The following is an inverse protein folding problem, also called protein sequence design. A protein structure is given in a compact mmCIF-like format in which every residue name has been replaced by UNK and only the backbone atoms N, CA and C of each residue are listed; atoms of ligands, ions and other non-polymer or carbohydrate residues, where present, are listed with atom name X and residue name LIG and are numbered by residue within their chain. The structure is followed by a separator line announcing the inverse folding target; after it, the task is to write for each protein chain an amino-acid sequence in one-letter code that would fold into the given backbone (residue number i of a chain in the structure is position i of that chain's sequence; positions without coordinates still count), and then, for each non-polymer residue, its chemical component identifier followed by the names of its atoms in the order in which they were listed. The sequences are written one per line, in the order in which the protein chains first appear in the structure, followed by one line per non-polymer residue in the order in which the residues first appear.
data_IF_450746547020
#
_entry.id   IF_450746547020
#
_cell.length_a   1.000
_cell.length_b   1.000
_cell.length_c   1.000
_cell.angle_alpha   90.00
_cell.angle_beta   90.00
_cell.angle_gamma   90.00
#
_symmetry.space_group_name_H-M   'P 1'
#
loop_
_entity.id
_entity.type
_entity.pdbx_description
1 polymer ?
#
# COMPACT_ATOMS: atom_id res chain seq x y z
N UNK A 1 -12.10 -22.75 -2.35
CA UNK A 1 -10.15 -22.80 -1.87
C UNK A 1 -9.96 -22.06 -0.57
N UNK A 2 -9.38 -22.53 0.38
CA UNK A 2 -9.34 -21.93 1.49
C UNK A 2 -7.61 -21.32 1.41
N UNK A 3 -7.50 -20.01 2.10
CA UNK A 3 -6.20 -19.34 2.47
C UNK A 3 -5.41 -19.94 2.57
N UNK A 4 -5.60 -21.51 3.40
CA UNK A 4 -4.39 -22.22 3.89
C UNK A 4 -3.96 -23.12 2.64
N UNK A 5 -4.66 -23.41 2.06
CA UNK A 5 -4.58 -24.58 0.72
C UNK A 5 -3.30 -23.62 -0.33
N UNK A 6 -3.72 -22.33 -0.52
CA UNK A 6 -2.89 -21.43 -0.99
C UNK A 6 -1.65 -21.32 -0.68
N UNK A 7 -1.64 -21.00 0.53
CA UNK A 7 -0.17 -21.05 1.04
C UNK A 7 0.67 -22.47 0.84
N UNK A 8 0.05 -23.31 1.26
CA UNK A 8 0.73 -24.63 1.29
C UNK A 8 1.38 -24.92 -0.01
N UNK A 9 0.02 -24.13 -1.32
CA UNK A 9 0.51 -24.55 -2.80
C UNK A 9 2.12 -23.80 -3.01
N UNK A 10 2.36 -22.59 -1.99
CA UNK A 10 3.48 -21.80 -2.75
C UNK A 10 3.94 -20.58 -1.48
N UNK A 11 5.42 -21.37 -1.22
CA UNK A 11 5.89 -20.08 -0.50
C UNK A 11 5.74 -18.36 -0.86
N UNK A 12 5.35 -18.31 -2.44
CA UNK A 12 5.57 -16.88 -2.28
C UNK A 12 4.42 -16.60 -2.15
N UNK A 13 3.32 -16.72 -2.03
CA UNK A 13 2.06 -16.24 -1.11
C UNK A 13 2.03 -15.84 -0.10
N UNK A 14 2.34 -14.68 0.55
CA UNK A 14 2.50 -13.84 1.32
C UNK A 14 0.32 -13.52 2.27
N UNK A 15 0.55 -13.90 3.59
CA UNK A 15 -0.36 -13.82 4.10
C UNK A 15 -0.89 -12.08 5.12
N UNK A 16 -1.22 -11.40 4.07
CA UNK A 16 -1.64 -9.66 4.88
C UNK A 16 -2.74 -10.29 5.56
N UNK A 17 -2.88 -9.18 7.10
CA UNK A 17 -4.21 -9.55 8.16
C UNK A 17 -4.98 -8.27 8.05
N UNK A 18 -4.25 -7.26 7.15
CA UNK A 18 -4.73 -5.83 7.22
C UNK A 18 -4.18 -4.57 6.50
N UNK A 19 -4.96 -3.87 5.90
CA UNK A 19 -4.27 -2.83 5.18
C UNK A 19 -4.85 -0.98 6.02
N UNK A 20 -4.09 -0.39 6.16
CA UNK A 20 -4.38 1.01 7.26
C UNK A 20 -5.28 0.79 7.78
N UNK A 21 -5.45 0.04 8.95
CA UNK A 21 -5.71 0.16 10.45
C UNK A 21 -6.41 1.81 10.84
N UNK A 22 -5.00 2.31 10.87
CA UNK A 22 -5.18 3.81 11.01
C UNK A 22 -6.32 4.29 10.63
N UNK A 23 -7.50 3.79 9.61
CA UNK A 23 -7.98 4.39 9.36
C UNK A 23 -9.41 3.41 10.13
N UNK A 24 -9.54 2.69 10.85
CA UNK A 24 -10.19 1.67 11.16
C UNK A 24 -10.31 2.09 12.84
N UNK A 25 -9.30 3.08 13.62
CA UNK A 25 -8.87 3.01 14.92
C UNK A 25 -9.54 4.77 14.71
N UNK A 26 -9.27 5.53 13.55
CA UNK A 26 -10.04 6.94 13.77
C UNK A 26 -11.37 6.38 13.53
N UNK A 27 -11.72 6.98 15.19
CA UNK A 27 -13.34 6.86 15.89
C UNK A 27 -14.43 7.48 15.03
N UNK A 28 -14.51 8.16 13.80
CA UNK A 28 -16.00 8.94 13.11
C UNK A 28 -16.44 7.89 12.88
N UNK A 29 -17.81 8.03 13.58
CA UNK A 29 -19.01 6.88 13.79
C UNK A 29 -20.00 7.14 12.28
N UNK A 30 -19.32 7.77 11.78
CA UNK A 30 -20.06 7.71 10.13
C UNK A 30 -19.68 8.26 9.46
N UNK A 31 -19.52 7.98 8.52
CA UNK A 31 -18.65 8.31 7.13
C UNK A 31 -18.27 7.73 6.27
N UNK A 32 -17.57 8.13 4.65
CA UNK A 32 -16.71 6.97 4.10
C UNK A 32 -15.00 6.87 4.36
N UNK A 33 -14.11 6.47 3.72
CA UNK A 33 -13.18 6.05 3.97
C UNK A 33 -12.29 7.66 3.65
N UNK A 34 -13.34 8.11 2.87
CA UNK A 34 -11.95 9.75 2.85
C UNK A 34 -12.94 10.47 4.46
N UNK A 35 -13.58 10.47 4.91
CA UNK A 35 -13.98 11.15 6.31
C UNK A 35 -12.99 10.44 6.94
N UNK A 36 -13.01 9.23 7.44
CA UNK A 36 -11.86 9.04 8.25
C UNK A 36 -10.55 9.45 7.90
N UNK A 37 -9.97 9.18 6.96
CA UNK A 37 -8.73 9.88 6.28
C UNK A 37 -8.31 10.92 6.98
N UNK A 38 -9.22 11.94 6.05
CA UNK A 38 -8.99 13.75 7.06
C UNK A 38 -8.88 13.57 8.12
N UNK A 39 -10.11 12.92 8.43
CA UNK A 39 -10.06 13.02 10.47
C UNK A 39 -8.72 12.58 11.37
N UNK A 40 -7.70 11.69 10.19
CA UNK A 40 -6.72 11.23 11.18
C UNK A 40 -5.54 11.89 11.98
N UNK A 41 -5.58 13.71 11.97
CA UNK A 41 -4.40 14.10 12.40
C UNK A 41 -5.47 14.40 14.16
N UNK A 42 -6.58 14.44 13.70
CA UNK A 42 -7.85 14.65 14.90
C UNK A 42 -7.38 13.77 16.37
N UNK A 43 -7.67 12.29 15.29
CA UNK A 43 -7.86 11.63 16.47
C UNK A 43 -6.47 10.63 16.75
N UNK A 44 -5.24 11.26 16.13
CA UNK A 44 -4.24 10.53 16.15
C UNK A 44 -3.52 9.55 18.08
N UNK A 45 -3.73 10.41 18.53
CA UNK A 45 -3.44 10.46 20.28
C UNK A 45 -4.22 8.79 20.04
N UNK A 46 -5.28 8.53 20.34
CA UNK A 46 -6.03 7.78 20.17
C UNK A 46 -6.06 6.30 19.43
N UNK A 47 -5.86 6.61 18.15
CA UNK A 47 -5.07 5.69 16.78
C UNK A 47 -3.84 5.40 17.77
N UNK A 48 -2.59 5.82 18.10
CA UNK A 48 -1.56 5.46 19.11
C UNK A 48 -1.64 4.72 20.39
N UNK A 49 -2.36 4.88 20.65
CA UNK A 49 -3.18 4.14 22.06
C UNK A 49 -3.33 2.91 21.18
N UNK A 50 -4.16 2.99 20.97
CA UNK A 50 -5.47 1.90 20.07
C UNK A 50 -4.32 0.35 19.14
N UNK A 51 -3.98 1.19 18.05
CA UNK A 51 -2.90 0.12 17.26
C UNK A 51 -2.15 -0.55 17.86
N UNK A 52 -1.07 -0.60 18.80
CA UNK A 52 -0.41 -2.01 19.49
C UNK A 52 -1.58 -2.85 20.20
N UNK A 53 -2.43 -2.41 20.43
CA UNK A 53 -3.27 -3.32 21.24
C UNK A 53 -3.97 -4.00 20.38
N UNK A 54 -4.23 -4.10 19.19
CA UNK A 54 -5.00 -4.51 18.19
C UNK A 54 -4.19 -5.73 17.38
N UNK A 55 -2.45 -5.07 17.26
CA UNK A 55 -1.82 -6.18 17.01
C UNK A 55 -1.43 -7.34 17.62
N UNK A 56 -1.49 -7.08 18.96
CA UNK A 56 -1.16 -7.76 19.78
C UNK A 56 -2.69 -9.28 19.86
N UNK A 57 -3.60 -8.49 19.74
CA UNK A 57 -4.82 -9.23 19.50
C UNK A 57 -5.03 -10.19 18.41
N UNK A 58 -4.26 -9.17 17.30
CA UNK A 58 -4.43 -9.78 15.75
C UNK A 58 -3.46 -11.41 15.64
N UNK A 59 -2.15 -10.67 16.38
CA UNK A 59 -0.71 -11.78 16.20
C UNK A 59 -1.72 -13.08 17.31
N UNK A 60 -2.11 -12.87 18.12
CA UNK A 60 -2.75 -14.04 19.10
C UNK A 60 -3.99 -14.91 18.51
N UNK A 61 -4.41 -14.13 17.54
CA UNK A 61 -6.01 -14.92 16.92
C UNK A 61 -4.92 -15.49 15.66
N UNK A 62 -3.37 -14.91 14.93
CA UNK A 62 -2.83 -16.03 13.98
C UNK A 62 -2.36 -16.99 14.72
N UNK A 63 -1.73 -17.02 15.53
CA UNK A 63 -0.67 -17.55 16.60
C UNK A 63 -1.52 -18.94 16.80
N UNK A 64 -3.70 -18.84 16.75
CA UNK A 64 -4.04 -19.88 17.15
C UNK A 64 -4.86 -20.64 16.57
N UNK A 65 -5.14 -20.05 14.72
CA UNK A 65 -5.75 -20.30 14.37
C UNK A 65 -5.00 -21.00 13.04
N UNK A 66 -3.70 -20.13 12.74
CA UNK A 66 -2.79 -20.41 11.44
C UNK A 66 -1.34 -20.29 11.79
N UNK A 67 -0.92 -21.67 11.06
CA UNK A 67 0.22 -21.89 11.15
C UNK A 67 1.33 -21.21 10.49
N UNK A 68 1.10 -20.09 10.11
CA UNK A 68 1.74 -19.53 8.77
C UNK A 68 2.25 -17.81 9.19
N UNK A 69 3.20 -17.74 9.04
CA UNK A 69 3.65 -15.90 9.24
C UNK A 69 2.94 -15.04 8.52
N UNK A 70 2.78 -13.70 8.62
CA UNK A 70 1.91 -12.99 8.27
C UNK A 70 2.24 -11.78 7.67
N UNK A 71 1.77 -10.63 7.15
CA UNK A 71 2.29 -9.40 6.81
C UNK A 71 1.16 -8.23 6.58
N UNK A 72 1.65 -6.89 6.89
CA UNK A 72 0.40 -5.63 7.08
C UNK A 72 0.82 -5.06 6.21
N UNK A 73 -0.57 -4.40 6.08
CA UNK A 73 0.26 -3.16 4.71
C UNK A 73 0.21 -1.56 5.44
N UNK A 74 1.25 -1.07 6.08
CA UNK A 74 1.25 -0.01 6.96
C UNK A 74 1.06 1.11 5.74
N UNK A 75 0.58 2.20 6.71
CA UNK A 75 0.62 3.38 5.94
C UNK A 75 1.76 3.74 6.64
N UNK A 76 2.87 4.69 5.77
CA UNK A 76 3.85 5.55 6.56
C UNK A 76 3.90 6.15 8.17
N UNK A 77 2.71 7.04 8.37
CA UNK A 77 2.34 7.12 10.10
C UNK A 77 2.73 6.31 10.48
N UNK A 78 1.81 5.08 10.19
CA UNK A 78 1.92 3.85 11.52
C UNK A 78 3.05 3.19 11.50
N UNK A 79 4.13 3.38 10.75
CA UNK A 79 5.30 2.44 10.19
C UNK A 79 6.45 3.79 10.73
N UNK A 80 6.24 5.35 10.79
CA UNK A 80 7.45 6.35 11.27
C UNK A 80 7.06 6.00 12.71
N UNK A 81 5.86 5.90 12.91
CA UNK A 81 5.86 5.96 15.10
C UNK A 81 6.05 4.98 15.37
N UNK A 82 6.17 3.63 14.52
CA UNK A 82 6.68 2.03 14.96
C UNK A 82 5.63 1.93 16.05
N UNK A 83 4.26 1.69 15.35
CA UNK A 83 2.98 1.35 16.14
C UNK A 83 2.84 -0.29 15.35
N UNK A 84 3.18 -0.55 14.82
CA UNK A 84 3.35 -2.40 14.17
C UNK A 84 4.50 -2.78 15.10
N UNK A 85 4.26 -3.66 15.50
CA UNK A 85 5.45 -4.98 16.10
C UNK A 85 6.13 -5.47 15.38
N UNK A 86 7.24 -4.89 14.38
CA UNK A 86 7.92 -5.80 13.21
C UNK A 86 8.68 -6.58 13.77
N UNK A 87 9.04 -6.34 15.08
CA UNK A 87 9.94 -7.17 15.61
C UNK A 87 9.37 -9.02 16.04
N UNK A 88 7.92 -8.85 16.41
CA UNK A 88 7.60 -10.10 16.66
C UNK A 88 7.52 -11.00 15.75
N UNK A 89 7.80 -12.38 15.79
CA UNK A 89 8.24 -12.98 14.83
C UNK A 89 6.95 -13.94 13.80
N UNK A 90 5.95 -13.29 14.47
CA UNK A 90 5.14 -13.90 13.37
C UNK A 90 4.55 -12.83 12.31
N UNK A 91 5.69 -11.61 11.74
CA UNK A 91 5.75 -10.83 10.64
C UNK A 91 6.69 -11.68 9.82
N UNK A 92 6.45 -12.42 8.96
CA UNK A 92 7.39 -12.74 7.67
C UNK A 92 7.85 -11.46 7.11
N UNK A 93 7.59 -10.38 6.63
CA UNK A 93 7.53 -9.47 5.94
C UNK A 93 7.08 -8.05 6.66
N UNK A 94 7.63 -6.34 6.06
CA UNK A 94 7.20 -5.70 6.75
C UNK A 94 6.36 -4.79 4.98
N UNK A 95 5.05 -4.63 5.55
CA UNK A 95 4.07 -4.07 4.32
C UNK A 95 4.36 -2.36 4.27
N UNK A 96 4.83 -1.80 3.65
CA UNK A 96 4.77 0.02 3.60
C UNK A 96 3.94 0.39 2.50
N UNK A 97 2.96 0.72 2.50
CA UNK A 97 2.17 1.82 1.44
C UNK A 97 3.39 3.23 0.61
N UNK A 98 4.14 2.83 0.21
CA UNK A 98 5.00 3.18 0.44
C UNK A 98 4.87 4.46 -0.88
N UNK A 99 4.04 5.36 -1.08
CA UNK A 99 3.38 6.71 -1.39
C UNK A 99 4.09 7.97 -1.51
N UNK A 100 4.96 8.59 -2.52
CA UNK A 100 5.12 9.95 -2.98
C UNK A 100 4.35 11.02 -2.48
N UNK A 101 3.93 11.64 -1.51
CA UNK A 101 2.93 12.36 -1.76
C UNK A 101 3.71 13.72 -0.71
N UNK A 102 4.68 14.78 -1.40
CA UNK A 102 5.14 15.98 -0.74
C UNK A 102 3.75 17.00 -0.57
N UNK A 103 2.35 16.41 -0.60
CA UNK A 103 1.63 18.06 0.06
C UNK A 103 1.55 17.34 1.74
N UNK A 104 2.35 16.12 2.34
CA UNK A 104 2.30 16.21 3.76
C UNK A 104 3.85 15.79 3.91
N UNK A 105 4.69 16.09 2.66
CA UNK A 105 5.84 16.24 3.25
C UNK A 105 6.69 14.86 3.54
N UNK A 106 6.32 13.69 2.12
CA UNK A 106 6.51 12.35 2.04
C UNK A 106 7.50 12.28 1.04
N UNK A 107 7.98 12.74 1.06
CA UNK A 107 8.76 13.09 -0.60
C UNK A 107 10.21 11.49 -1.08
N UNK A 108 10.60 11.67 -1.87
CA UNK A 108 11.38 9.91 -1.79
C UNK A 108 11.95 10.80 -0.22
N UNK A 109 12.84 11.52 -0.20
CA UNK A 109 14.37 11.71 1.11
C UNK A 109 13.63 11.18 1.97
N UNK A 110 12.15 11.87 2.61
CA UNK A 110 11.46 11.15 3.71
C UNK A 110 11.20 9.95 3.82
N UNK A 111 10.81 9.46 2.75
CA UNK A 111 10.64 7.80 2.26
C UNK A 111 11.91 7.09 2.24
N UNK A 112 12.94 7.52 1.42
CA UNK A 112 14.27 6.62 2.00
C UNK A 112 14.40 6.55 3.25
N UNK A 113 14.75 7.23 3.94
CA UNK A 113 14.71 7.73 5.86
C UNK A 113 13.85 6.51 6.60
N UNK A 114 12.49 6.76 6.27
CA UNK A 114 11.62 5.60 6.82
C UNK A 114 12.16 4.42 6.26
N UNK A 115 12.24 4.45 5.07
CA UNK A 115 12.57 2.52 4.38
C UNK A 115 13.72 2.10 4.89
N UNK A 116 14.67 3.38 5.35
CA UNK A 116 16.15 2.83 6.27
C UNK A 116 16.54 2.07 7.55
N UNK A 117 15.41 3.38 8.32
CA UNK A 117 14.84 3.37 9.80
C UNK A 117 13.83 0.97 9.51
N UNK A 118 13.51 0.94 8.85
CA UNK A 118 12.80 -0.12 8.86
C UNK A 118 13.34 -1.60 8.35
N UNK A 119 14.57 -1.27 7.97
CA UNK A 119 15.44 -1.96 7.40
C UNK A 119 16.44 -2.85 8.70
N UNK A 120 16.19 -2.55 9.84
CA UNK A 120 16.60 -2.46 11.03
C UNK A 120 15.98 -4.46 11.93
N UNK A 121 14.65 -4.77 11.31
CA UNK A 121 14.45 -5.53 11.46
C UNK A 121 14.32 -6.67 10.87
N UNK A 122 15.63 -6.35 9.79
CA UNK A 122 16.03 -7.69 8.73
C UNK A 122 15.26 -8.63 8.47
N UNK A 123 14.17 -7.97 7.74
CA UNK A 123 12.85 -8.60 7.04
C UNK A 123 12.60 -7.77 5.84
N UNK A 124 12.04 -8.71 4.60
CA UNK A 124 11.65 -8.45 3.84
C UNK A 124 10.99 -7.05 3.46
N UNK A 125 10.91 -6.22 3.21
CA UNK A 125 10.04 -4.56 2.82
C UNK A 125 9.39 -5.12 1.78
N UNK A 126 8.29 -5.03 1.43
CA UNK A 126 7.62 -5.06 0.48
C UNK A 126 6.32 -3.54 0.38
N UNK A 127 5.84 -3.10 -0.48
CA UNK A 127 5.30 -2.08 -0.99
C UNK A 127 3.54 -2.77 -1.77
N UNK A 128 2.36 -2.98 -0.43
CA UNK A 128 1.65 -3.80 -1.00
C UNK A 128 0.29 -3.10 -1.82
N UNK A 129 0.53 -1.93 -2.29
CA UNK A 129 -0.32 -0.86 -2.37
C UNK A 129 0.96 0.46 -3.06
N UNK A 130 0.60 -0.30 -4.48
CA UNK A 130 0.90 1.19 -5.51
C UNK A 130 -0.01 1.30 -6.36
N UNK A 131 -0.12 2.74 -7.00
CA UNK A 131 -0.96 2.37 -8.20
C UNK A 131 -1.09 3.93 -8.64
N UNK A 132 -1.96 4.16 -9.84
CA UNK A 132 -2.39 5.60 -10.27
C UNK A 132 -3.94 5.51 -10.75
N UNK A 133 -4.50 6.52 -10.81
CA UNK A 133 -5.83 6.66 -11.66
C UNK A 133 -5.01 6.98 -13.10
N UNK A 134 -6.09 7.07 -13.78
CA UNK A 134 -5.81 7.29 -15.24
C UNK A 134 -6.67 8.46 -16.13
N UNK A 135 -6.65 9.67 -15.23
CA UNK A 135 -6.84 10.45 -15.55
C UNK A 135 -6.32 11.79 -15.85
N UNK A 136 -6.22 13.25 -16.33
CA UNK A 136 -5.48 13.93 -16.62
C UNK A 136 -5.15 14.42 -15.58
N UNK A 137 -3.65 14.77 -15.10
CA UNK A 137 -3.35 15.70 -13.90
C UNK A 137 -3.36 14.37 -13.06
N UNK A 138 -3.63 13.09 -12.78
CA UNK A 138 -3.93 12.78 -11.36
C UNK A 138 -2.41 12.55 -10.88
N UNK A 139 -1.18 11.93 -11.75
CA UNK A 139 -0.01 12.50 -10.96
C UNK A 139 0.46 13.74 -10.57
N UNK A 140 -0.45 14.74 -10.62
CA UNK A 140 0.05 16.01 -9.77
C UNK A 140 -0.53 16.02 -8.27
N UNK A 141 -1.91 14.69 -8.35
CA UNK A 141 -2.64 14.82 -7.19
C UNK A 141 -2.10 14.01 -6.50
N UNK A 142 -0.28 13.34 -6.99
CA UNK A 142 0.18 11.96 -5.72
C UNK A 142 -0.60 11.31 -5.60
N UNK A 143 -1.07 10.51 -6.16
CA UNK A 143 -2.15 8.86 -6.16
C UNK A 143 -3.02 8.99 -5.42
N UNK A 144 -4.20 8.41 -6.56
CA UNK A 144 -5.44 7.39 -5.64
C UNK A 144 -6.08 8.56 -5.25
N UNK A 145 -6.63 9.96 -5.46
CA UNK A 145 -7.88 10.52 -5.05
C UNK A 145 -8.87 10.44 -6.32
N UNK A 146 -9.83 9.46 -5.95
CA UNK A 146 -10.88 9.92 -6.79
C UNK A 146 -11.63 10.59 -6.74
N UNK A 147 -11.69 11.76 -5.97
CA UNK A 147 -12.07 12.87 -5.78
C UNK A 147 -12.22 13.85 -6.82
N UNK A 148 -11.45 13.35 -7.74
CA UNK A 148 -11.12 14.27 -9.58
C UNK A 148 -11.38 13.66 -10.26
N UNK A 149 -11.55 12.25 -10.26
CA UNK A 149 -12.09 11.16 -11.22
C UNK A 149 -13.31 12.04 -12.30
N UNK A 150 -14.67 12.60 -11.47
CA UNK A 150 -15.06 12.75 -12.70
C UNK A 150 -15.37 13.82 -13.23
N UNK A 151 -14.24 14.78 -12.57
CA UNK A 151 -14.08 15.93 -13.33
C UNK A 151 -13.38 16.47 -14.22
N UNK A 152 -12.42 15.20 -14.59
CA UNK A 152 -11.01 14.56 -15.38
C UNK A 152 -11.45 14.24 -16.56
N UNK A 153 -10.84 14.29 -17.52
CA UNK A 153 -10.80 13.76 -18.72
C UNK A 153 -10.23 11.96 -19.09
N UNK A 154 -10.74 11.08 -19.34
CA UNK A 154 -9.61 9.98 -19.55
C UNK A 154 -8.25 10.47 -20.11
N UNK A 155 -7.00 9.71 -19.04
CA UNK A 155 -5.97 10.03 -19.83
C UNK A 155 -4.84 8.59 -19.37
N UNK A 156 -3.82 8.13 -19.43
CA UNK A 156 -3.39 7.26 -19.08
C UNK A 156 -2.03 7.30 -18.87
N UNK A 157 -1.29 8.54 -19.14
CA UNK A 157 -0.33 8.86 -19.55
C UNK A 157 0.24 9.46 -17.93
N UNK A 158 -0.78 10.01 -16.86
CA UNK A 158 -0.28 10.06 -15.35
C UNK A 158 0.09 8.72 -14.75
N UNK A 159 -0.59 7.89 -15.22
CA UNK A 159 -0.80 6.84 -14.48
C UNK A 159 0.52 5.57 -14.89
N UNK A 160 1.49 6.00 -16.11
CA UNK A 160 2.62 5.66 -16.82
C UNK A 160 4.08 6.46 -16.14
N UNK A 161 3.54 7.29 -16.27
CA UNK A 161 4.72 8.63 -15.75
C UNK A 161 4.87 8.37 -13.95
N UNK A 162 3.78 8.00 -13.30
CA UNK A 162 4.10 7.94 -11.35
C UNK A 162 4.46 6.20 -11.53
N UNK A 163 3.82 5.65 -12.34
CA UNK A 163 4.05 3.98 -11.89
C UNK A 163 6.01 3.98 -12.09
N UNK A 164 6.27 4.38 -13.28
CA UNK A 164 7.55 4.51 -13.37
C UNK A 164 8.53 5.18 -12.55
N UNK A 165 8.12 6.81 -12.63
CA UNK A 165 8.73 7.07 -11.01
C UNK A 165 8.95 6.17 -9.92
N UNK A 166 7.81 6.03 -8.94
CA UNK A 166 7.44 4.62 -8.58
C UNK A 166 8.68 3.39 -8.50
N UNK A 167 8.33 2.61 -9.59
CA UNK A 167 9.07 1.43 -9.62
C UNK A 167 10.77 1.63 -9.76
N UNK A 168 11.14 2.93 -10.19
CA UNK A 168 12.51 3.43 -9.69
C UNK A 168 12.83 3.66 -8.73
N UNK A 169 12.05 4.66 -8.19
CA UNK A 169 12.47 4.42 -6.78
C UNK A 169 12.27 3.86 -5.67
N UNK A 170 10.97 2.47 -5.79
CA UNK A 170 10.94 1.21 -4.59
C UNK A 170 12.80 0.45 -5.00
N UNK A 171 13.21 0.66 -6.55
CA UNK A 171 14.20 -0.23 -7.13
C UNK A 171 15.59 0.36 -5.84
N UNK A 172 15.72 1.59 -6.11
CA UNK A 172 16.55 2.21 -5.55
C UNK A 172 16.41 2.37 -4.29
N UNK A 173 15.58 2.21 -3.31
CA UNK A 173 15.29 1.52 -2.03
C UNK A 173 15.59 0.34 -1.66
N UNK A 174 15.81 -0.43 -2.68
CA UNK A 174 16.11 -1.84 -2.33
C UNK A 174 14.54 -2.33 -1.93
N UNK A 175 13.79 -2.29 -2.21
CA UNK A 175 11.76 -2.60 -1.21
C UNK A 175 12.53 -4.41 -2.45
N UNK A 176 11.58 -5.47 -1.38
CA UNK A 176 12.29 -6.69 -1.90
C UNK A 176 10.51 -7.21 -2.93
N UNK A 177 9.30 -6.34 -2.89
CA UNK A 177 8.67 -6.52 -4.03
C UNK A 177 7.65 -5.74 -3.97
N UNK A 178 6.45 -5.02 -5.14
CA UNK A 178 6.07 -4.44 -5.31
C UNK A 178 4.45 -4.87 -5.80
N UNK A 179 3.38 -4.64 -5.03
CA UNK A 179 2.16 -5.10 -5.73
C UNK A 179 1.17 -3.72 -6.39
N UNK A 180 0.84 -3.97 -7.60
CA UNK A 180 -0.39 -2.83 -8.49
C UNK A 180 -1.98 -3.24 -7.57
N UNK A 181 -1.99 -1.95 -7.14
CA UNK A 181 -3.88 -1.75 -6.51
C UNK A 181 -4.63 -1.88 -7.64
N UNK A 182 -5.96 -2.68 -6.99
CA UNK A 182 -6.82 -2.72 -8.12
C UNK A 182 -6.42 -3.24 -9.58
N UNK A 183 -5.92 -4.36 -9.64
CA UNK A 183 -5.73 -4.81 -11.00
C UNK A 183 -6.25 -5.00 -11.84
N UNK A 184 -7.89 -5.34 -11.12
CA UNK A 184 -8.90 -4.89 -12.37
C UNK A 184 -10.28 -3.82 -11.19
N UNK A 185 -9.98 -2.82 -11.93
CA UNK A 185 -10.85 -1.71 -11.24
C UNK A 185 -12.22 -1.64 -12.29
N UNK A 186 -13.35 -1.12 -11.34
CA UNK A 186 -14.64 -0.99 -12.53
C UNK A 186 -14.82 0.09 -12.99
N UNK A 187 -13.68 1.25 -12.46
CA UNK A 187 -14.02 2.53 -13.12
C UNK A 187 -13.00 2.80 -14.35
N UNK A 188 -13.49 3.54 -15.20
CA UNK A 188 -12.81 3.81 -16.37
C UNK A 188 -11.39 4.51 -16.63
N UNK A 189 -11.22 5.50 -15.35
CA UNK A 189 -10.26 6.08 -15.31
C UNK A 189 -10.04 5.53 -13.24
N UNK A 190 -10.19 4.67 -13.40
CA UNK A 190 -9.24 4.12 -11.92
C UNK A 190 -8.08 3.40 -11.73
N UNK A 191 -8.08 2.57 -10.97
CA UNK A 191 -6.09 2.19 -10.74
C UNK A 191 -5.70 1.22 -11.90
N UNK A 192 -7.23 0.66 -12.37
CA UNK A 192 -7.05 -0.41 -13.04
C UNK A 192 -5.95 -0.95 -14.17
N UNK A 193 -5.58 -1.62 -14.67
CA UNK A 193 -4.48 -2.02 -15.64
C UNK A 193 -5.26 -2.31 -16.63
N UNK A 194 -6.69 -2.23 -16.60
CA UNK A 194 -7.38 -2.94 -17.90
C UNK A 194 -8.66 -1.58 -17.97
N UNK A 195 -9.15 -1.47 -19.10
CA UNK A 195 -10.29 -0.79 -19.01
C UNK A 195 -11.63 -2.05 -18.58
N UNK A 196 -12.50 -1.32 -17.70
CA UNK A 196 -13.53 -1.82 -17.09
C UNK A 196 -14.02 -2.61 -18.45
N UNK A 197 -15.32 -2.14 -19.21
CA UNK A 197 -16.06 -2.24 -20.22
C UNK A 197 -15.31 -3.74 -21.00
N UNK A 198 -14.31 -2.85 -22.02
CA UNK A 198 -13.84 -3.35 -22.74
C UNK A 198 -12.75 -4.39 -23.19
N UNK A 199 -12.32 -3.99 -21.28
CA UNK A 199 -11.14 -5.36 -21.02
C UNK A 199 -9.89 -5.19 -21.73
N UNK A 200 -9.48 -4.24 -22.69
CA UNK A 200 -8.55 -3.55 -22.81
C UNK A 200 -7.61 -3.12 -21.81
N UNK A 201 -6.48 -4.03 -22.38
CA UNK A 201 -5.02 -3.50 -21.54
C UNK A 201 -4.86 -1.87 -21.85
N UNK A 202 -4.70 -0.96 -20.58
CA UNK A 202 -3.87 0.16 -20.36
C UNK A 202 -2.59 0.63 -20.58
N UNK A 203 -2.33 1.41 -21.10
CA UNK A 203 -0.61 2.01 -21.07
C UNK A 203 0.23 1.16 -19.59
N UNK A 204 -0.37 1.54 -18.78
CA UNK A 204 0.31 1.16 -17.46
C UNK A 204 0.44 -0.29 -17.22
N UNK A 205 -0.22 -0.76 -17.69
CA UNK A 205 0.14 -2.48 -17.73
C UNK A 205 1.17 -3.07 -18.64
N UNK A 206 1.37 -2.35 -19.82
CA UNK A 206 2.61 -2.40 -20.89
C UNK A 206 4.04 -2.02 -19.86
N UNK A 207 3.70 -0.74 -19.40
CA UNK A 207 5.08 0.00 -18.48
C UNK A 207 5.12 -0.98 -17.84
N UNK A 208 4.27 -1.58 -16.13
CA UNK A 208 4.16 -2.08 -15.63
C UNK A 208 5.06 -3.38 -15.95
N UNK A 209 4.37 -4.56 -16.54
CA UNK A 209 5.21 -5.22 -17.34
C UNK A 209 6.66 -5.64 -17.83
N UNK A 210 7.03 -4.68 -18.59
CA UNK A 210 8.27 -3.92 -19.00
C UNK A 210 8.99 -3.41 -18.07
N UNK A 211 8.79 -3.56 -17.22
CA UNK A 211 9.95 -3.14 -16.06
C UNK A 211 10.50 -3.89 -15.28
N UNK A 212 11.88 -3.43 -16.25
CA UNK A 212 13.02 -4.72 -15.44
C UNK A 212 13.56 -4.07 -13.83
N UNK A 213 13.44 -4.74 -12.95
CA UNK A 213 14.52 -4.11 -11.94
C UNK A 213 16.07 -4.34 -12.22
N UNK A 214 16.56 -2.94 -12.25
CA UNK A 214 18.17 -2.97 -12.88
C UNK A 214 18.97 -3.53 -11.23
N UNK A 215 19.94 -4.45 -11.50
CA UNK A 215 20.43 -5.30 -10.55
C UNK A 215 21.35 -4.20 -9.58
N UNK A 216 21.11 -4.69 -8.02
CA UNK A 216 21.74 -3.80 -6.90
C UNK A 216 23.37 -4.36 -6.96
#
# INVERSE_FOLDING_TARGET
MKVKDLREMSDTVVYMVGHEFINETATVKSGGYFDHFVNIPKYWSAIQAALPRMFRRIIDICKKNYDYKITYAATPPEAYYNLIPWEDPAFESIGLDAYLDNRWGMDENWMFNLISRLKVYRKPILDPDFGMMSYAGADKWESMSPAYIYNNFYDEGPQVRYGERMLKFLNRAKIDGCFWVQYNDNLDRGHGLYHPTSRKRKKGYYMYKSYQRVGS
#
